data_IF_834516921225
#
_entry.id   IF_834516921225
#
_cell.length_a   1.000
_cell.length_b   1.000
_cell.length_c   1.000
_cell.angle_alpha   90.00
_cell.angle_beta   90.00
_cell.angle_gamma   90.00
#
_symmetry.space_group_name_H-M   'P 1'
#
loop_
_entity.id
_entity.type
_entity.pdbx_description
1 polymer ?
#
# COMPACT_ATOMS: atom_id res chain seq x y z
N UNK A 1 10.14 -0.63 11.16
CA UNK A 1 8.92 -1.88 11.35
C UNK A 1 8.14 -0.84 11.89
N UNK A 2 7.90 -0.28 12.83
CA UNK A 2 6.66 0.78 13.40
C UNK A 2 6.15 1.70 12.01
N UNK A 3 7.44 1.93 11.24
CA UNK A 3 6.89 3.65 10.49
C UNK A 3 6.07 2.56 9.24
N UNK A 4 7.12 1.54 8.76
CA UNK A 4 5.76 0.72 7.63
C UNK A 4 4.40 0.57 7.74
N UNK A 5 4.13 -0.11 9.15
CA UNK A 5 3.04 -0.58 9.85
C UNK A 5 2.12 1.08 10.04
N UNK A 6 2.62 2.01 10.05
CA UNK A 6 1.88 3.34 9.95
C UNK A 6 1.67 3.78 8.47
N UNK A 7 2.77 3.37 7.26
CA UNK A 7 2.17 4.10 6.47
C UNK A 7 1.03 3.17 5.69
N UNK A 8 1.53 1.59 5.95
CA UNK A 8 -0.21 0.83 5.75
C UNK A 8 -1.13 1.40 6.25
N UNK A 9 -1.63 1.55 7.39
CA UNK A 9 -2.70 2.01 7.93
C UNK A 9 -3.03 3.20 7.05
N UNK A 10 -1.96 4.39 7.13
CA UNK A 10 -2.42 5.53 6.60
C UNK A 10 -2.87 5.76 4.99
N UNK A 11 -2.77 4.87 4.17
CA UNK A 11 -2.81 4.35 2.75
C UNK A 11 -4.21 3.65 2.59
N UNK A 12 -4.21 2.72 3.48
CA UNK A 12 -5.61 2.45 3.77
C UNK A 12 -6.77 3.80 4.32
N UNK A 13 -6.43 4.07 5.02
CA UNK A 13 -7.32 4.87 5.72
C UNK A 13 -7.64 6.09 4.57
N UNK A 14 -6.31 6.84 3.64
CA UNK A 14 -6.84 7.48 2.73
C UNK A 14 -7.31 6.84 1.87
N UNK A 15 -7.44 5.65 1.19
CA UNK A 15 -8.26 5.46 -0.17
C UNK A 15 -9.44 4.67 0.35
N UNK A 16 -9.90 4.20 1.65
CA UNK A 16 -10.98 3.47 1.82
C UNK A 16 -11.81 4.12 3.05
N UNK A 17 -11.11 5.51 3.19
CA UNK A 17 -12.44 6.31 4.37
C UNK A 17 -12.37 7.21 3.52
N UNK A 18 -11.58 8.22 3.38
CA UNK A 18 -11.17 9.45 2.88
C UNK A 18 -11.52 9.11 1.60
N UNK A 19 -11.21 8.86 0.71
CA UNK A 19 -11.72 8.12 -0.91
C UNK A 19 -10.47 8.99 -1.82
N UNK A 20 -9.12 9.10 -1.25
CA UNK A 20 -8.51 9.92 -1.72
C UNK A 20 -6.89 8.65 -2.64
N UNK A 21 -6.29 9.52 -3.56
CA UNK A 21 -5.04 8.50 -4.11
C UNK A 21 -3.77 9.23 -4.03
N UNK A 22 -3.56 7.96 -2.61
CA UNK A 22 -2.11 8.35 -1.59
C UNK A 22 -0.40 7.89 -2.65
N UNK A 23 -0.95 8.49 -3.66
CA UNK A 23 0.78 8.00 -4.73
C UNK A 23 1.83 8.11 -3.87
N UNK A 24 2.29 8.64 -3.57
CA UNK A 24 3.43 9.68 -2.45
C UNK A 24 3.29 8.52 -1.03
N UNK A 25 2.51 8.28 -0.93
CA UNK A 25 2.66 7.15 0.47
C UNK A 25 2.82 5.57 0.23
N UNK A 26 1.89 5.61 -1.35
CA UNK A 26 2.15 3.95 -2.12
C UNK A 26 4.15 3.84 -2.24
N UNK A 27 4.35 5.24 -2.89
CA UNK A 27 5.88 4.99 -3.38
C UNK A 27 6.50 5.27 -2.17
N UNK A 28 6.62 6.06 -0.99
CA UNK A 28 7.62 5.87 0.27
C UNK A 28 7.53 4.11 0.73
N UNK A 29 6.44 3.63 0.88
CA UNK A 29 6.13 2.69 1.53
C UNK A 29 7.26 1.27 0.16
N UNK A 30 6.81 1.28 -1.03
CA UNK A 30 7.90 0.53 -1.41
C UNK A 30 9.00 1.04 -1.76
N UNK A 31 9.71 1.92 -1.41
CA UNK A 31 11.15 2.51 -1.15
C UNK A 31 11.36 2.01 0.05
N UNK A 32 11.04 2.40 1.50
CA UNK A 32 11.31 2.15 2.45
C UNK A 32 11.43 0.31 2.63
N UNK A 33 10.55 -0.51 1.67
CA UNK A 33 10.53 -1.91 2.08
C UNK A 33 11.69 -2.24 0.95
N UNK A 34 12.38 -1.54 0.20
CA UNK A 34 12.82 -1.87 -0.83
C UNK A 34 12.31 -2.35 -2.15
N UNK A 35 11.24 -2.29 -1.96
CA UNK A 35 10.12 -2.91 -2.98
C UNK A 35 9.78 -4.26 -2.72
N UNK A 36 10.28 -5.03 -1.19
CA UNK A 36 9.99 -6.25 -0.85
C UNK A 36 8.41 -6.19 -1.09
N UNK A 37 7.87 -6.84 -1.88
CA UNK A 37 5.86 -6.91 -2.13
C UNK A 37 5.46 -7.89 -0.94
N UNK A 38 6.51 -9.18 -1.07
CA UNK A 38 5.98 -10.08 0.21
C UNK A 38 5.98 -9.62 1.36
N UNK A 39 6.97 -8.79 1.97
CA UNK A 39 7.37 -8.91 3.20
C UNK A 39 6.15 -6.79 3.71
N UNK A 40 5.69 -6.48 2.21
CA UNK A 40 4.33 -5.77 2.73
C UNK A 40 3.28 -5.96 3.08
N UNK A 41 2.99 -7.19 2.23
CA UNK A 41 1.58 -7.96 2.13
C UNK A 41 1.82 -8.74 3.74
N UNK A 42 2.69 -9.21 3.79
CA UNK A 42 2.59 -10.02 5.35
C UNK A 42 2.15 -8.98 6.43
N UNK A 43 3.19 -7.98 6.21
CA UNK A 43 2.66 -6.58 7.40
C UNK A 43 1.62 -6.26 7.45
N UNK A 44 1.24 -6.27 6.15
CA UNK A 44 0.04 -5.47 5.91
C UNK A 44 -1.37 -6.50 7.03
N UNK A 45 -1.41 -7.87 6.91
CA UNK A 45 -2.17 -8.99 7.59
C UNK A 45 -1.88 -8.84 8.92
N UNK A 46 -0.95 -8.27 9.18
CA UNK A 46 -0.90 -8.42 11.08
C UNK A 46 -1.02 -6.89 11.18
N UNK A 47 -1.29 -5.89 10.54
CA UNK A 47 -1.61 -4.86 10.61
C UNK A 47 -2.83 -4.41 10.93
N UNK A 48 -3.30 -4.72 9.72
CA UNK A 48 -4.98 -4.58 9.34
C UNK A 48 -6.24 -5.25 9.42
N UNK A 49 -5.75 -6.29 9.78
CA UNK A 49 -6.56 -7.73 9.58
C UNK A 49 -7.04 -8.06 8.47
N UNK A 50 -7.74 -9.04 7.92
CA UNK A 50 -8.25 -10.07 7.28
C UNK A 50 -9.00 -9.11 6.00
N UNK A 51 -10.12 -8.59 6.70
CA UNK A 51 -10.91 -7.84 5.53
C UNK A 51 -10.62 -6.58 5.17
N UNK A 52 -9.78 -6.00 5.48
CA UNK A 52 -9.06 -4.74 5.53
C UNK A 52 -7.98 -4.71 4.50
N UNK A 53 -6.93 -6.02 5.27
CA UNK A 53 -5.90 -6.79 4.33
C UNK A 53 -6.59 -7.06 3.16
N UNK A 54 -7.23 -7.78 2.54
CA UNK A 54 -7.69 -8.16 1.33
C UNK A 54 -8.06 -6.87 0.34
N UNK A 55 -8.49 -5.73 1.01
CA UNK A 55 -8.70 -4.48 0.25
C UNK A 55 -7.76 -3.91 -0.44
N UNK A 56 -6.89 -3.73 1.15
CA UNK A 56 -5.29 -3.40 1.29
C UNK A 56 -4.33 -3.44 -0.12
N UNK A 57 -4.86 -5.01 -0.44
CA UNK A 57 -3.82 -5.63 -1.81
C UNK A 57 -4.48 -5.24 -2.49
N UNK A 58 -5.93 -5.52 -3.31
CA UNK A 58 -6.64 -5.48 -3.94
C UNK A 58 -6.22 -3.91 -4.60
N UNK A 59 -5.90 -2.81 -3.94
CA UNK A 59 -5.54 -1.55 -4.20
C UNK A 59 -4.10 -1.70 -4.63
N UNK A 60 -3.38 -2.33 -3.80
CA UNK A 60 -1.66 -1.81 -4.18
C UNK A 60 -1.30 -2.51 -5.26
N UNK A 61 -2.02 -3.60 -5.85
CA UNK A 61 -1.48 -4.12 -6.01
C UNK A 61 -2.32 -3.60 -7.99
N UNK A 62 -3.63 -2.92 -7.69
CA UNK A 62 -3.91 -2.51 -8.72
C UNK A 62 -3.22 -1.45 -9.53
N UNK A 63 -3.17 -0.88 -8.46
CA UNK A 63 -2.34 0.89 -8.38
C UNK A 63 -0.56 0.57 -9.23
N UNK A 64 -0.11 -1.05 -8.49
CA UNK A 64 1.31 -1.28 -8.77
C UNK A 64 1.46 -1.25 -10.74
N UNK A 65 0.47 -2.07 -11.07
CA UNK A 65 -0.37 -2.33 -12.52
C UNK A 65 -0.06 -0.67 -13.36
N UNK A 66 -1.17 -0.14 -13.01
CA UNK A 66 -1.20 1.10 -13.42
C UNK A 66 -0.74 2.04 -13.51
N UNK A 67 0.21 2.54 -12.15
CA UNK A 67 1.42 2.82 -12.31
C UNK A 67 2.34 2.52 -12.85
N UNK A 68 2.90 1.57 -13.23
CA UNK A 68 3.88 1.45 -14.84
C UNK A 68 3.10 1.84 -16.38
N UNK A 69 2.28 2.24 -16.30
CA UNK A 69 1.52 2.83 -17.17
C UNK A 69 2.26 4.30 -17.48
N UNK A 70 1.61 4.23 -15.71
CA UNK A 70 2.51 6.38 -15.64
C UNK A 70 3.85 6.45 -15.65
N UNK A 71 4.93 6.01 -15.70
CA UNK A 71 6.11 5.83 -16.06
C UNK A 71 6.42 5.21 -16.69
N UNK A 72 6.33 5.16 -18.11
CA UNK A 72 6.70 5.28 -19.40
C UNK A 72 5.75 5.81 -20.55
N UNK A 73 5.07 6.48 -19.70
CA UNK A 73 4.36 7.99 -20.82
C UNK A 73 5.51 9.10 -20.40
#
# INVERSE_FOLDING_TARGET
MSEIRKLITQIYEEVFIKGNEPNDLVLELLKKTNYDLEGILELAGKTLGMEKYTWFCMYLLNWIIHSQFLMAS
#
